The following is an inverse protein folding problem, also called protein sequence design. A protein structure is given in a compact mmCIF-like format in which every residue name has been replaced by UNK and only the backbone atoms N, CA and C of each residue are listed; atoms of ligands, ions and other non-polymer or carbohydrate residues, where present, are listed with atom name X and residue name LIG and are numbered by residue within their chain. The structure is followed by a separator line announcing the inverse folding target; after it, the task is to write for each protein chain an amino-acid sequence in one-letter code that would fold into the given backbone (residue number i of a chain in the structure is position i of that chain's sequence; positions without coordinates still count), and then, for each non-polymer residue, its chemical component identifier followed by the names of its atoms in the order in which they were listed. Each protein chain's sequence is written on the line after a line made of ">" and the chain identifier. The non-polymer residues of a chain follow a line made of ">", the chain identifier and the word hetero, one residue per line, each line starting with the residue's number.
data_IF_417423767669
#
_entry.id   IF_417423767669
#
_cell.length_a   1.000
_cell.length_b   1.000
_cell.length_c   1.000
_cell.angle_alpha   90.00
_cell.angle_beta   90.00
_cell.angle_gamma   90.00
#
_symmetry.space_group_name_H-M   'P 1'
#
loop_
_entity.id
_entity.type
_entity.pdbx_description
1 polymer ?
#
# COMPACT_ATOMS: atom_id res chain seq x y z
N UNK A 1 -7.63 -15.44 23.69
CA UNK A 1 -8.29 -15.00 22.55
C UNK A 1 -7.72 -16.34 21.55
N UNK A 2 -6.31 -16.49 21.60
CA UNK A 2 -5.86 -17.76 20.54
C UNK A 2 -6.96 -18.58 20.62
N UNK A 3 -7.02 -19.54 21.39
CA UNK A 3 -7.73 -20.47 22.13
C UNK A 3 -9.52 -20.26 21.54
N UNK A 4 -9.68 -19.24 21.74
CA UNK A 4 -10.90 -19.39 21.15
C UNK A 4 -10.97 -19.19 19.41
N UNK A 5 -9.89 -18.52 18.85
CA UNK A 5 -9.64 -18.83 16.89
C UNK A 5 -9.80 -20.36 16.85
N UNK A 6 -8.86 -20.79 17.83
CA UNK A 6 -8.81 -22.45 17.82
C UNK A 6 -9.75 -23.44 17.74
N UNK A 7 -10.75 -22.94 18.57
CA UNK A 7 -12.03 -23.77 19.17
C UNK A 7 -12.92 -23.69 17.92
N UNK A 8 -13.32 -22.12 17.56
CA UNK A 8 -13.67 -21.36 16.17
C UNK A 8 -13.61 -22.58 15.33
N UNK A 9 -11.91 -22.66 14.33
CA UNK A 9 -11.40 -23.29 13.73
C UNK A 9 -12.10 -25.23 13.73
N UNK A 10 -11.78 -25.81 14.84
CA UNK A 10 -12.42 -27.19 15.23
C UNK A 10 -13.87 -27.25 14.69
N UNK A 11 -14.93 -26.05 15.39
CA UNK A 11 -15.94 -26.19 14.93
C UNK A 11 -16.51 -25.94 13.67
N UNK A 12 -15.63 -25.07 12.78
CA UNK A 12 -15.93 -25.08 11.22
C UNK A 12 -15.26 -26.43 10.14
N UNK A 13 -14.80 -27.35 11.01
CA UNK A 13 -14.14 -28.61 10.60
C UNK A 13 -12.46 -28.13 10.00
N UNK A 14 -12.09 -27.04 10.23
CA UNK A 14 -10.84 -26.55 9.82
C UNK A 14 -9.52 -27.59 10.28
N UNK A 15 -8.06 -27.70 9.70
CA UNK A 15 -6.89 -28.22 9.78
C UNK A 15 -6.38 -26.93 10.53
N UNK A 16 -7.07 -26.86 11.95
CA UNK A 16 -6.26 -25.75 12.73
C UNK A 16 -4.89 -26.05 13.24
N UNK A 17 -4.02 -26.98 12.93
CA UNK A 17 -2.52 -26.99 12.73
C UNK A 17 -1.88 -26.65 12.02
N UNK A 18 -2.44 -25.59 11.15
CA UNK A 18 -1.55 -24.92 10.17
C UNK A 18 -1.75 -23.70 11.04
N UNK A 19 -2.48 -22.62 12.02
CA UNK A 19 -1.99 -22.11 12.72
C UNK A 19 -2.19 -22.17 14.50
N UNK A 20 -2.68 -23.10 14.89
CA UNK A 20 -2.75 -23.16 15.79
C UNK A 20 -1.21 -23.47 16.78
N UNK A 21 -0.07 -22.66 16.25
CA UNK A 21 1.35 -22.28 16.78
C UNK A 21 1.05 -20.98 17.89
N UNK A 22 2.25 -21.16 18.75
CA UNK A 22 2.43 -20.14 19.52
C UNK A 22 2.84 -18.56 19.06
N UNK A 23 3.40 -18.89 17.72
CA UNK A 23 4.09 -17.67 16.68
C UNK A 23 2.99 -16.87 16.41
N UNK A 24 1.98 -17.28 16.24
CA UNK A 24 1.00 -16.37 15.63
C UNK A 24 0.04 -15.97 16.64
N UNK A 25 -0.35 -14.30 16.91
CA UNK A 25 -1.14 -13.55 17.27
C UNK A 25 -2.88 -14.55 16.80
N UNK A 26 -3.53 -13.64 18.07
CA UNK A 26 -5.01 -14.23 17.67
C UNK A 26 -5.27 -13.79 16.85
N UNK A 27 -4.90 -12.29 15.99
CA UNK A 27 -5.44 -11.72 14.93
C UNK A 27 -5.02 -12.30 13.55
N UNK A 28 -3.89 -12.77 13.69
CA UNK A 28 -3.29 -13.60 12.45
C UNK A 28 -4.00 -14.93 12.21
N UNK A 29 -3.82 -15.80 13.31
CA UNK A 29 -5.13 -17.05 13.42
C UNK A 29 -6.61 -17.02 13.21
N UNK A 30 -6.97 -15.49 13.40
CA UNK A 30 -8.08 -14.98 12.99
C UNK A 30 -8.52 -14.84 11.63
N UNK A 31 -7.60 -14.34 10.67
CA UNK A 31 -7.02 -14.33 9.04
C UNK A 31 -6.94 -15.13 8.57
N UNK A 32 -6.15 -16.54 8.85
CA UNK A 32 -6.24 -17.61 8.04
C UNK A 32 -7.07 -18.49 8.48
N UNK A 33 -7.83 -18.03 9.68
CA UNK A 33 -9.04 -19.31 9.95
C UNK A 33 -9.95 -18.53 9.16
N UNK A 34 -10.16 -17.24 8.74
CA UNK A 34 -10.91 -16.44 7.30
C UNK A 34 -10.67 -17.09 6.30
N UNK A 35 -9.78 -17.38 5.94
CA UNK A 35 -9.36 -17.10 4.62
C UNK A 35 -9.21 -19.11 4.36
N UNK A 36 -9.46 -19.53 5.58
CA UNK A 36 -9.46 -21.20 5.26
C UNK A 36 -10.83 -21.99 5.00
N UNK A 37 -12.05 -21.17 5.77
CA UNK A 37 -13.16 -21.16 5.22
C UNK A 37 -13.42 -21.15 3.85
N UNK A 38 -12.71 -20.20 3.56
CA UNK A 38 -13.22 -20.08 1.89
C UNK A 38 -12.47 -20.79 0.95
N UNK A 39 -11.56 -22.02 1.82
CA UNK A 39 -10.86 -22.41 0.54
C UNK A 39 -9.66 -21.66 -0.23
N UNK A 40 -9.02 -20.86 0.47
CA UNK A 40 -8.28 -20.15 -0.44
C UNK A 40 -6.97 -20.63 -0.22
N UNK A 41 -5.71 -20.56 -0.97
CA UNK A 41 -4.36 -21.23 -0.79
C UNK A 41 -3.89 -19.84 -0.05
N UNK A 42 -3.37 -20.33 1.50
CA UNK A 42 -3.33 -19.03 2.55
C UNK A 42 -1.91 -19.65 2.43
N UNK A 43 -0.95 -20.42 1.79
CA UNK A 43 1.02 -20.90 1.92
C UNK A 43 1.50 -19.95 1.48
N UNK A 44 0.84 -19.06 0.74
CA UNK A 44 1.92 -17.66 0.66
C UNK A 44 2.00 -16.46 2.10
N UNK A 45 0.90 -16.37 2.49
CA UNK A 45 0.77 -15.63 3.96
C UNK A 45 0.68 -16.54 5.71
N UNK A 46 0.10 -17.47 5.56
CA UNK A 46 0.38 -18.08 6.71
C UNK A 46 1.47 -18.33 7.55
N UNK A 47 2.33 -17.30 7.82
CA UNK A 47 3.49 -17.10 8.13
C UNK A 47 3.51 -16.50 9.41
N UNK A 48 4.49 -16.68 10.26
CA UNK A 48 4.55 -15.73 11.40
C UNK A 48 5.55 -14.06 11.16
N UNK A 49 6.03 -14.54 10.09
CA UNK A 49 6.83 -12.97 9.86
C UNK A 49 5.72 -11.77 9.05
N UNK A 50 4.65 -12.42 8.74
CA UNK A 50 3.20 -11.38 8.26
C UNK A 50 2.71 -11.31 9.41
N UNK A 51 2.04 -9.88 9.87
CA UNK A 51 1.20 -9.80 10.43
C UNK A 51 -0.51 -9.81 10.18
N UNK A 52 -1.57 -9.44 10.78
CA UNK A 52 -2.91 -9.78 9.92
C UNK A 52 -3.10 -8.84 8.87
N UNK A 53 -2.75 -7.87 8.95
CA UNK A 53 -3.29 -6.29 8.24
C UNK A 53 -2.31 -6.81 6.82
N UNK A 54 -0.81 -7.37 7.32
CA UNK A 54 -0.58 -7.95 5.67
C UNK A 54 -0.89 -9.39 5.12
N UNK A 55 -1.48 -10.29 6.00
CA UNK A 55 -1.89 -10.80 5.53
C UNK A 55 -3.34 -10.78 4.90
N UNK A 56 -4.36 -9.98 5.28
CA UNK A 56 -5.76 -9.67 4.81
C UNK A 56 -4.94 -8.51 3.45
N UNK A 57 -4.05 -7.52 3.10
CA UNK A 57 -3.75 -7.10 2.06
C UNK A 57 -3.65 -8.06 1.03
N UNK A 58 -2.41 -9.63 1.61
CA UNK A 58 -2.15 -10.65 0.37
C UNK A 58 -3.24 -11.21 0.11
N UNK A 59 -4.26 -11.21 0.94
CA UNK A 59 -5.21 -12.39 0.61
C UNK A 59 -6.67 -11.74 -0.54
N UNK A 60 -6.97 -10.30 -0.48
CA UNK A 60 -7.28 -9.09 -1.08
C UNK A 60 -6.88 -9.60 -2.39
N UNK A 61 -5.84 -9.33 -3.00
CA UNK A 61 -5.06 -9.47 -3.86
C UNK A 61 -5.14 -11.10 -4.43
N UNK A 62 -5.34 -11.96 -3.82
CA UNK A 62 -5.50 -13.39 -4.48
C UNK A 62 -6.85 -13.76 -4.51
N UNK A 63 -7.79 -12.38 -3.93
CA UNK A 63 -9.45 -12.62 -4.38
C UNK A 63 -9.79 -12.19 -6.01
N UNK A 64 -8.28 -11.10 -6.32
CA UNK A 64 -8.52 -10.86 -7.61
C UNK A 64 -7.88 -11.14 -8.65
N UNK A 65 -7.12 -12.33 -8.37
CA UNK A 65 -5.93 -13.11 -9.04
C UNK A 65 -4.64 -12.28 -9.78
N UNK A 66 -4.20 -11.04 -8.38
CA UNK A 66 -3.20 -10.19 -9.00
C UNK A 66 -2.11 -11.24 -8.48
N UNK A 67 -1.11 -11.03 -9.17
CA UNK A 67 0.25 -11.14 -9.03
C UNK A 67 1.23 -10.79 -7.48
N UNK A 68 0.48 -11.65 -6.42
CA UNK A 68 0.85 -11.05 -5.05
C UNK A 68 2.67 -11.31 -4.68
N UNK A 69 2.81 -12.15 -5.22
CA UNK A 69 4.43 -12.57 -4.80
C UNK A 69 5.00 -10.80 -5.12
N UNK A 70 4.71 -10.01 -5.74
CA UNK A 70 5.45 -8.88 -6.30
C UNK A 70 5.68 -8.17 -5.03
N UNK A 71 4.42 -8.51 -4.14
CA UNK A 71 4.99 -7.63 -2.64
C UNK A 71 4.48 -8.55 -1.24
N UNK A 72 3.88 -9.58 -1.77
CA UNK A 72 3.98 -10.91 -0.39
C UNK A 72 5.36 -10.81 0.21
N UNK A 73 5.83 -9.75 0.86
CA UNK A 73 7.10 -9.79 1.14
C UNK A 73 7.20 -9.30 2.78
N UNK A 74 7.68 -9.62 3.99
CA UNK A 74 7.45 -8.90 4.79
C UNK A 74 7.95 -8.08 5.16
N UNK A 75 8.80 -7.42 4.58
CA UNK A 75 9.84 -6.10 4.36
C UNK A 75 8.68 -4.62 4.21
N UNK A 76 7.72 -5.16 3.39
CA UNK A 76 6.53 -4.54 3.07
C UNK A 76 5.48 -4.24 4.53
N UNK A 77 5.52 -2.57 4.56
CA UNK A 77 4.44 -2.87 6.03
C UNK A 77 2.69 -2.59 4.87
N UNK A 78 1.71 -2.90 5.70
CA UNK A 78 0.65 -3.19 5.32
C UNK A 78 0.08 -2.23 4.27
N UNK A 79 -0.05 -0.61 4.09
CA UNK A 79 -0.20 0.61 3.48
C UNK A 79 0.42 -0.05 2.46
N UNK A 80 2.09 0.01 2.47
CA UNK A 80 2.76 -0.19 0.83
C UNK A 80 2.04 -1.26 0.18
N UNK A 81 1.70 -2.40 0.83
CA UNK A 81 1.18 -3.36 0.17
C UNK A 81 -0.07 -3.37 -0.49
N UNK A 82 -0.64 -2.20 0.27
CA UNK A 82 -2.08 -1.98 -0.27
C UNK A 82 -1.61 -0.79 -1.47
N UNK A 83 -0.92 -0.34 -1.46
CA UNK A 83 -0.57 0.70 -3.18
C UNK A 83 0.02 -0.32 -3.86
N UNK A 84 0.49 -1.32 -3.78
CA UNK A 84 1.09 -2.02 -4.76
C UNK A 84 -0.22 -2.74 -5.55
N UNK A 85 -0.99 -3.45 -4.57
CA UNK A 85 -2.00 -3.73 -4.94
C UNK A 85 -3.02 -3.35 -5.79
N UNK A 86 -3.54 -1.70 -5.42
CA UNK A 86 -4.30 -1.42 -5.98
C UNK A 86 -3.81 -0.83 -7.55
N UNK A 87 -2.09 -0.45 -7.62
CA UNK A 87 -1.39 -0.40 -8.86
C UNK A 87 -1.58 -1.55 -9.82
N UNK A 88 -1.58 -2.62 -9.41
CA UNK A 88 -1.71 -4.19 -10.13
C UNK A 88 -3.33 -4.60 -10.31
N UNK A 89 -4.06 -3.81 -8.98
CA UNK A 89 -5.51 -4.09 -9.77
C UNK A 89 -5.80 -3.09 -10.99
N UNK A 90 -5.16 -2.35 -11.01
CA UNK A 90 -5.60 -0.90 -12.00
C UNK A 90 -4.78 -1.10 -13.26
N UNK A 91 -4.17 -2.38 -13.65
CA UNK A 91 -3.13 -2.69 -14.60
C UNK A 91 -1.58 -1.90 -14.39
N UNK A 92 -1.32 -1.02 -13.81
CA UNK A 92 -0.41 -0.08 -13.97
C UNK A 92 1.04 -0.71 -14.08
N UNK A 93 1.95 -0.20 -14.07
CA UNK A 93 3.44 -0.74 -14.33
C UNK A 93 3.91 -0.61 -12.33
N UNK A 94 3.73 -1.14 -11.91
CA UNK A 94 4.12 -1.16 -10.16
C UNK A 94 5.84 -0.85 -10.28
N UNK A 95 6.38 -1.89 -10.92
CA UNK A 95 8.06 -1.79 -10.71
C UNK A 95 8.43 -0.63 -10.48
N UNK A 96 8.31 0.58 -11.12
CA UNK A 96 8.49 1.89 -10.50
C UNK A 96 8.51 1.87 -9.59
N UNK A 97 7.67 1.78 -8.54
CA UNK A 97 7.67 2.39 -7.51
C UNK A 97 7.81 0.86 -6.07
N UNK A 98 8.08 -0.14 -6.33
CA UNK A 98 7.80 -1.24 -5.34
C UNK A 98 9.11 -1.32 -5.30
N UNK A 99 9.68 -0.19 -4.06
CA UNK A 99 11.12 0.03 -3.47
C UNK A 99 10.83 0.27 -2.31
N UNK A 100 11.64 -0.59 -1.12
CA UNK A 100 11.67 -0.39 0.11
C UNK A 100 11.98 0.76 1.16
N UNK A 101 12.52 1.57 -0.13
CA UNK A 101 12.89 3.02 0.60
C UNK A 101 11.73 3.64 0.15
N UNK A 102 11.28 4.06 -0.68
CA UNK A 102 9.66 4.91 -0.65
C UNK A 102 8.59 4.64 0.31
N UNK A 103 7.92 5.40 1.17
CA UNK A 103 6.77 5.46 2.42
C UNK A 103 5.64 4.73 0.90
N UNK A 104 4.59 4.64 1.74
CA UNK A 104 3.58 3.90 1.18
C UNK A 104 2.69 5.40 0.59
N UNK A 105 3.19 6.50 1.30
CA UNK A 105 2.08 7.96 1.02
C UNK A 105 2.94 8.10 -1.04
N UNK A 106 4.62 7.92 -0.39
CA UNK A 106 5.10 8.61 -1.78
C UNK A 106 4.29 7.07 -2.73
N UNK A 107 4.33 5.89 -2.28
CA UNK A 107 3.73 5.05 -3.71
C UNK A 107 2.79 5.36 -3.85
N UNK A 108 1.66 6.14 -2.72
CA UNK A 108 0.10 6.33 -3.58
C UNK A 108 0.12 7.50 -4.50
N UNK A 109 1.58 9.18 -4.08
CA UNK A 109 1.45 9.68 -5.27
C UNK A 109 2.14 9.18 -6.70
N UNK A 110 2.79 8.47 -6.49
CA UNK A 110 3.42 7.86 -7.85
C UNK A 110 2.45 7.19 -8.39
N UNK A 111 1.47 6.24 -7.82
CA UNK A 111 0.79 5.50 -8.47
C UNK A 111 -0.66 6.32 -9.36
N UNK A 112 -0.89 7.18 -8.12
CA UNK A 112 -1.76 8.24 -9.00
C UNK A 112 -1.44 8.62 -9.72
N UNK A 113 -0.04 9.25 -9.94
CA UNK A 113 0.15 10.38 -10.91
C UNK A 113 0.32 8.67 -12.64
N UNK A 114 0.72 7.81 -12.05
CA UNK A 114 0.76 6.88 -13.22
C UNK A 114 -0.98 6.89 -13.70
N UNK A 115 -1.73 6.41 -12.89
CA UNK A 115 -3.29 5.99 -12.75
C UNK A 115 -3.59 7.59 -14.21
N UNK A 116 -3.19 8.66 -13.75
CA UNK A 116 -3.99 9.96 -14.44
C UNK A 116 -3.09 10.96 -15.47
N UNK A 117 -2.00 9.35 -16.16
CA UNK A 117 -1.31 9.73 -16.38
C UNK A 117 -0.15 11.51 -16.65
N UNK A 118 -0.18 11.56 -15.23
CA UNK A 118 0.86 12.75 -15.08
C UNK A 118 2.48 12.33 -14.96
N UNK A 119 3.49 13.78 -15.59
CA UNK A 119 4.56 13.21 -15.77
C UNK A 119 5.34 12.66 -14.16
N UNK A 120 5.49 11.52 -14.08
CA UNK A 120 5.58 11.43 -12.56
C UNK A 120 7.65 12.15 -12.64
N UNK A 121 7.59 11.84 -13.61
CA UNK A 121 9.71 12.42 -13.55
C UNK A 121 9.89 13.92 -12.75
N UNK A 122 8.49 14.42 -12.70
CA UNK A 122 8.74 16.09 -12.19
C UNK A 122 8.76 15.98 -10.32
N UNK A 123 8.14 14.67 -9.71
CA UNK A 123 8.66 14.39 -8.74
C UNK A 123 9.08 12.87 -8.09
N UNK A 124 9.60 12.13 -8.82
CA UNK A 124 9.84 11.26 -8.60
C UNK A 124 10.94 11.40 -7.63
N UNK A 125 10.91 11.52 -6.88
CA UNK A 125 12.51 11.71 -6.00
C UNK A 125 12.40 11.65 -4.27
N UNK A 126 13.09 10.08 -3.63
CA UNK A 126 12.94 9.58 -2.70
C UNK A 126 12.86 10.95 -1.10
N UNK A 127 13.47 11.88 -1.73
CA UNK A 127 13.80 13.24 -0.77
C UNK A 127 12.77 13.91 -0.27
N UNK A 128 11.35 14.04 -1.64
CA UNK A 128 10.17 14.80 -1.31
C UNK A 128 9.45 13.62 -0.38
N UNK A 129 9.04 14.11 0.85
CA UNK A 129 7.77 13.31 1.53
C UNK A 129 6.49 12.99 0.67
N UNK A 130 5.30 12.41 1.08
CA UNK A 130 4.44 12.14 0.19
C UNK A 130 3.69 13.19 0.40
N UNK A 131 3.42 14.20 0.77
CA UNK A 131 2.89 15.27 1.56
C UNK A 131 3.74 16.58 0.10
N UNK A 132 4.61 16.45 -0.02
CA UNK A 132 5.60 16.99 -1.43
C UNK A 132 5.18 16.43 -2.74
N UNK A 133 5.30 15.58 -2.63
CA UNK A 133 4.74 14.81 -3.86
C UNK A 133 3.15 15.64 -4.04
N UNK A 134 2.21 15.15 -3.31
CA UNK A 134 0.82 15.39 -3.22
C UNK A 134 0.73 16.67 -4.31
N UNK A 135 0.98 17.72 -3.60
CA UNK A 135 1.30 19.58 -3.63
C UNK A 135 1.73 19.57 -5.59
N UNK A 136 3.00 18.99 -5.47
CA UNK A 136 3.57 18.93 -6.58
C UNK A 136 2.12 18.29 -7.64
N UNK A 137 2.27 16.99 -8.05
CA UNK A 137 1.02 15.79 -8.76
C UNK A 137 -0.06 17.34 -9.21
N UNK A 138 -0.90 17.64 -7.56
CA UNK A 138 -1.70 18.64 -7.88
C UNK A 138 -1.49 19.85 -8.40
N UNK A 139 -0.40 20.50 -8.45
CA UNK A 139 -0.05 21.13 -9.31
C UNK A 139 -0.08 21.59 -10.68
N UNK A 140 0.99 19.77 -11.33
CA UNK A 140 0.77 19.35 -12.38
C UNK A 140 -0.84 18.82 -13.09
N UNK A 141 -1.80 18.64 -12.18
CA UNK A 141 -3.31 18.40 -12.65
C UNK A 141 -3.82 20.06 -13.12
N UNK A 142 -3.23 20.87 -12.65
CA UNK A 142 -3.81 22.26 -12.70
C UNK A 142 -3.11 23.08 -13.45
N UNK A 143 -2.45 22.39 -14.08
CA UNK A 143 -1.08 22.96 -14.94
C UNK A 143 -0.85 24.19 -14.62
N UNK A 144 -0.28 24.65 -13.34
CA UNK A 144 0.63 25.71 -12.56
C UNK A 144 1.77 25.56 -12.87
N UNK A 145 2.94 26.38 -12.86
CA UNK A 145 4.08 26.16 -12.83
C UNK A 145 4.90 26.11 -11.35
N UNK A 146 4.99 24.43 -11.69
CA UNK A 146 5.67 23.88 -10.44
C UNK A 146 7.07 24.27 -10.11
N UNK A 147 8.08 24.61 -10.81
CA UNK A 147 9.57 24.77 -10.88
C UNK A 147 9.31 26.61 -10.10
N UNK A 148 8.47 26.56 -9.26
CA UNK A 148 8.14 27.76 -8.49
C UNK A 148 8.12 27.81 -7.03
N UNK A 149 7.43 26.40 -6.84
CA UNK A 149 7.18 25.63 -5.38
C UNK A 149 7.98 24.44 -5.26
N UNK A 150 8.80 23.74 -6.37
CA UNK A 150 9.17 22.10 -6.16
C UNK A 150 10.56 22.26 -5.47
N UNK A 151 11.43 22.97 -4.65
CA UNK A 151 12.07 22.76 -4.40
C UNK A 151 11.81 22.20 -2.74
N UNK A 152 12.94 21.42 -2.57
CA UNK A 152 12.92 20.15 -0.67
C UNK A 152 13.07 21.30 0.25
N UNK A 153 13.29 22.65 0.24
CA UNK A 153 13.73 23.63 0.91
C UNK A 153 11.92 24.32 1.52
N UNK A 154 10.97 23.60 0.95
CA UNK A 154 9.25 24.07 0.97
C UNK A 154 8.88 23.29 1.70
N UNK A 155 8.24 23.31 2.84
CA UNK A 155 7.12 22.45 3.56
C UNK A 155 6.35 22.50 2.33
N UNK A 156 5.12 21.11 2.91
CA UNK A 156 4.32 21.04 2.12
C UNK A 156 3.04 21.80 2.39
N UNK A 157 3.18 22.82 3.17
CA UNK A 157 1.78 23.64 3.44
C UNK A 157 2.64 24.81 2.53
N UNK A 158 3.48 25.34 2.81
CA UNK A 158 3.91 26.54 1.91
C UNK A 158 4.08 25.96 0.46
N UNK A 159 4.05 24.85 -0.22
CA UNK A 159 3.95 24.40 -1.42
C UNK A 159 2.36 24.40 -1.67
N UNK A 160 1.87 24.11 -0.82
CA UNK A 160 0.00 24.24 -1.34
C UNK A 160 -0.41 25.63 -1.22
N UNK A 161 0.17 26.75 -0.25
CA UNK A 161 -0.03 28.24 -0.91
C UNK A 161 0.04 28.79 -1.83
N UNK A 162 1.24 28.36 -2.55
CA UNK A 162 2.12 28.86 -3.29
C UNK A 162 1.12 28.34 -4.75
N UNK A 163 0.78 26.64 -4.60
CA UNK A 163 -0.01 26.35 -5.96
C UNK A 163 -1.37 26.95 -5.54
N UNK A 164 -1.79 27.32 -4.62
CA UNK A 164 -3.27 27.90 -5.06
C UNK A 164 -3.14 29.48 -5.17
N UNK A 165 -2.38 29.94 -4.96
CA UNK A 165 -1.92 31.43 -5.35
C UNK A 165 -2.18 31.35 -7.02
N UNK A 166 -1.18 30.70 -7.28
CA UNK A 166 -1.09 30.46 -8.72
C UNK A 166 -2.20 29.97 -9.58
N UNK A 167 -2.70 29.19 -8.88
CA UNK A 167 -4.62 28.63 -9.75
C UNK A 167 -5.21 29.82 -9.82
N UNK A 168 -5.07 30.60 -8.66
CA UNK A 168 -6.15 32.01 -8.47
C UNK A 168 -5.38 33.22 -9.75
N UNK A 169 -4.02 32.89 -9.88
CA UNK A 169 -3.27 34.15 -11.04
C UNK A 169 -2.47 35.71 -10.29
N UNK A 170 -2.28 34.81 -9.42
CA UNK A 170 -1.72 35.63 -8.32
C UNK A 170 -0.15 35.23 -8.16
N UNK A 171 0.74 36.23 -9.10
CA UNK A 171 2.20 35.99 -9.05
C UNK A 171 2.90 36.36 -7.48
#
# INVERSE_FOLDING_TARGET
>A
KQMAEIRLGLGDNLDVSIYAKPEFGWLEMKEIRKNLICNKDISIFAKPEFNHLQMDEISRGLDKNLDVLIYAKPEYNWQQMQEIRKGLLNGLDVSIYVKLDFDWRQMQEIRLGLQDNIDISKYYNIEYTGTQMYEIRKGLECNVDIDLYKSLEFESLQMRQIRLGLQKGID
#
